data_IF_757477507332
#
_entry.id   IF_757477507332
#
_cell.length_a   1.000
_cell.length_b   1.000
_cell.length_c   1.000
_cell.angle_alpha   90.00
_cell.angle_beta   90.00
_cell.angle_gamma   90.00
#
_symmetry.space_group_name_H-M   'P 1'
#
loop_
_entity.id
_entity.type
_entity.pdbx_description
1 polymer ?
#
# COMPACT_ATOMS: atom_id res chain seq x y z
N UNK A 1 16.20 -0.87 17.01
CA UNK A 1 17.59 -0.15 17.89
C UNK A 1 18.87 -0.67 17.30
N UNK A 2 18.97 -0.84 16.15
CA UNK A 2 20.14 -1.30 15.36
C UNK A 2 20.70 0.09 15.43
N UNK A 3 22.65 -0.19 15.66
CA UNK A 3 23.20 0.53 15.46
C UNK A 3 24.35 0.11 14.40
N UNK A 4 24.65 1.25 13.66
CA UNK A 4 26.08 0.96 12.55
C UNK A 4 26.56 2.46 12.18
N UNK A 5 27.92 2.02 12.35
CA UNK A 5 28.80 3.16 12.39
C UNK A 5 28.71 4.22 13.27
N UNK A 6 28.46 3.56 14.90
CA UNK A 6 28.51 4.55 15.81
C UNK A 6 27.50 5.33 16.44
N UNK A 7 26.42 4.99 15.39
CA UNK A 7 24.80 5.53 15.87
C UNK A 7 23.74 4.45 15.30
N UNK A 8 22.57 5.39 15.95
CA UNK A 8 21.35 4.41 15.49
C UNK A 8 20.72 4.43 13.87
N UNK A 9 20.62 3.44 13.34
CA UNK A 9 20.13 3.58 11.56
C UNK A 9 19.27 4.76 11.76
N UNK A 10 18.03 5.00 12.86
CA UNK A 10 17.28 6.37 12.18
C UNK A 10 18.29 7.57 12.25
N UNK A 11 19.21 7.29 12.53
CA UNK A 11 19.81 8.84 12.22
C UNK A 11 20.57 8.82 10.98
N UNK A 12 20.12 8.02 10.00
CA UNK A 12 20.91 8.23 8.51
C UNK A 12 19.65 8.89 7.36
N UNK A 13 20.02 9.46 7.13
CA UNK A 13 18.94 10.33 6.00
C UNK A 13 18.36 9.39 4.85
N UNK A 14 19.21 8.68 4.52
CA UNK A 14 18.54 7.31 3.78
C UNK A 14 17.49 6.43 4.51
N UNK A 15 17.62 6.45 5.81
CA UNK A 15 16.36 5.89 6.41
C UNK A 15 15.02 6.64 6.36
N UNK A 16 15.96 7.82 7.23
CA UNK A 16 14.83 8.76 7.01
C UNK A 16 13.44 8.94 5.99
N UNK A 17 14.26 9.08 4.76
CA UNK A 17 13.75 9.45 3.58
C UNK A 17 12.67 8.40 3.52
N UNK A 18 13.21 6.94 3.72
CA UNK A 18 12.12 5.42 3.43
C UNK A 18 11.31 5.79 4.37
N UNK A 19 11.33 6.15 5.76
CA UNK A 19 10.38 6.27 7.09
C UNK A 19 9.40 7.01 6.79
N UNK A 20 10.19 8.41 5.82
CA UNK A 20 9.09 9.70 5.48
C UNK A 20 7.80 8.80 4.51
N UNK A 21 8.60 8.19 3.43
CA UNK A 21 7.96 8.04 2.67
C UNK A 21 6.79 6.78 3.39
N UNK A 22 6.83 5.76 4.03
CA UNK A 22 6.30 4.96 4.81
C UNK A 22 4.80 5.71 5.24
N UNK A 23 5.07 6.25 6.17
CA UNK A 23 4.41 7.41 6.70
C UNK A 23 3.30 8.21 5.49
N UNK A 24 4.02 9.04 4.85
CA UNK A 24 3.03 9.33 3.81
C UNK A 24 1.88 8.28 2.92
N UNK A 25 2.89 7.49 2.65
CA UNK A 25 1.92 6.17 1.88
C UNK A 25 0.77 5.75 3.33
N UNK A 26 0.82 5.54 4.47
CA UNK A 26 0.07 5.53 5.40
C UNK A 26 -1.23 6.18 5.51
N UNK A 27 -0.99 7.52 5.58
CA UNK A 27 -1.48 8.55 6.01
C UNK A 27 -2.68 8.65 4.28
N UNK A 28 -2.12 8.53 3.36
CA UNK A 28 -2.59 8.49 2.16
C UNK A 28 -3.93 7.49 2.29
N UNK A 29 -3.03 6.31 2.54
CA UNK A 29 -3.94 5.23 2.61
C UNK A 29 -5.43 5.37 3.96
N UNK A 30 -5.02 5.60 4.99
CA UNK A 30 -6.23 5.67 5.65
C UNK A 30 -6.96 6.86 5.14
N UNK A 31 -6.49 8.10 4.27
CA UNK A 31 -7.79 9.07 3.76
C UNK A 31 -8.33 8.21 2.81
N UNK A 32 -7.82 7.93 2.47
CA UNK A 32 -8.76 6.93 1.03
C UNK A 32 -10.08 5.86 1.93
N UNK A 33 -9.91 5.40 2.70
CA UNK A 33 -10.33 4.55 3.63
C UNK A 33 -11.79 5.14 4.13
N UNK A 34 -11.10 6.42 4.72
CA UNK A 34 -11.85 7.24 5.86
C UNK A 34 -13.14 7.78 4.60
N UNK A 35 -12.62 8.37 3.52
CA UNK A 35 -13.62 8.88 2.63
C UNK A 35 -14.65 7.53 2.14
N UNK A 36 -13.97 6.24 1.54
CA UNK A 36 -14.63 5.32 1.62
C UNK A 36 -15.98 5.25 2.65
N UNK A 37 -15.62 4.64 3.67
CA UNK A 37 -16.41 4.96 5.14
C UNK A 37 -17.68 5.44 4.93
N UNK A 38 -16.70 7.07 4.59
CA UNK A 38 -18.08 8.32 4.89
C UNK A 38 -19.03 8.03 3.41
N UNK A 39 -18.90 7.33 2.49
CA UNK A 39 -19.47 7.06 1.09
C UNK A 39 -20.43 6.37 1.71
N UNK A 40 -20.12 5.41 2.27
CA UNK A 40 -20.67 4.07 2.77
C UNK A 40 -21.71 4.33 3.84
N UNK A 41 -21.11 4.67 4.69
CA UNK A 41 -22.25 5.51 6.00
C UNK A 41 -23.51 6.74 5.49
N UNK A 42 -23.17 7.00 4.03
CA UNK A 42 -24.26 8.54 3.72
C UNK A 42 -25.12 7.47 2.47
N UNK A 43 -24.94 6.20 2.33
CA UNK A 43 -25.74 5.17 1.52
C UNK A 43 -25.38 5.13 -0.33
N UNK A 44 -24.11 6.49 0.11
CA UNK A 44 -23.77 6.21 -1.37
C UNK A 44 -22.87 5.13 -1.54
N UNK A 45 -23.29 4.02 -1.84
CA UNK A 45 -22.11 2.98 -2.38
C UNK A 45 -21.68 3.19 -3.90
N UNK A 46 -20.54 2.96 -3.80
CA UNK A 46 -19.73 3.94 -5.24
C UNK A 46 -18.69 2.81 -5.75
N UNK A 47 -18.84 1.75 -6.70
CA UNK A 47 -17.95 1.14 -7.05
C UNK A 47 -16.29 1.71 -7.60
N UNK A 48 -16.35 2.76 -8.31
CA UNK A 48 -15.28 3.47 -8.89
C UNK A 48 -14.70 3.77 -7.70
N UNK A 49 -14.98 4.43 -6.57
CA UNK A 49 -14.32 4.85 -5.07
C UNK A 49 -13.74 3.68 -4.65
N UNK A 50 -14.52 2.46 -4.82
CA UNK A 50 -14.11 1.15 -3.87
C UNK A 50 -13.13 0.44 -5.08
N UNK A 51 -12.57 0.75 -6.28
CA UNK A 51 -11.69 0.40 -6.89
C UNK A 51 -10.63 1.24 -6.89
N UNK A 52 -10.77 2.58 -6.56
CA UNK A 52 -9.62 3.78 -6.91
C UNK A 52 -8.88 2.99 -5.11
N UNK A 53 -9.71 3.02 -3.60
CA UNK A 53 -9.01 3.01 -3.12
C UNK A 53 -8.13 1.31 -2.78
N UNK A 54 -9.23 0.24 -3.42
CA UNK A 54 -8.43 -1.21 -3.59
C UNK A 54 -7.24 -0.86 -4.08
N UNK A 55 -6.75 -0.43 -5.45
CA UNK A 55 -5.81 -0.02 -6.49
C UNK A 55 -4.92 0.44 -5.86
N UNK A 56 -5.28 1.61 -5.47
CA UNK A 56 -4.30 2.70 -4.71
C UNK A 56 -3.63 2.17 -3.35
N UNK A 57 -4.11 1.78 -2.65
CA UNK A 57 -4.10 1.30 -1.20
C UNK A 57 -3.06 -0.26 -1.00
N UNK A 58 -3.23 -1.11 -1.81
CA UNK A 58 -2.86 -2.34 -2.23
C UNK A 58 -1.48 -2.42 -2.91
N UNK A 59 -1.29 -0.94 -3.89
CA UNK A 59 0.25 -0.16 -4.29
C UNK A 59 1.38 0.28 -3.33
N UNK A 60 0.30 1.49 -2.29
CA UNK A 60 1.00 1.71 -1.71
C UNK A 60 1.49 0.92 -0.08
N UNK A 61 0.64 -0.28 0.12
CA UNK A 61 1.12 -1.29 0.68
C UNK A 61 2.27 -1.89 0.32
N UNK A 62 2.23 -2.39 -0.98
CA UNK A 62 3.62 -2.80 -1.43
C UNK A 62 4.67 -1.99 -0.96
N UNK A 63 4.89 -0.91 -1.23
CA UNK A 63 5.88 0.01 -1.73
C UNK A 63 6.27 0.06 -0.09
N UNK A 64 5.27 0.38 1.01
CA UNK A 64 5.51 0.29 2.18
C UNK A 64 6.07 -0.52 2.89
N UNK A 65 5.82 -2.12 2.53
CA UNK A 65 6.27 -3.06 2.93
C UNK A 65 8.04 -3.23 2.18
N UNK A 66 7.87 -3.06 1.47
CA UNK A 66 9.33 -3.59 0.49
C UNK A 66 10.40 -2.22 1.46
N UNK A 67 9.82 -1.13 1.67
CA UNK A 67 10.74 0.19 2.37
C UNK A 67 11.20 -0.26 3.28
N UNK A 68 9.92 -1.40 4.28
CA UNK A 68 9.94 -1.87 5.65
C UNK A 68 11.11 -2.97 5.64
N UNK A 69 11.24 -3.81 5.00
CA UNK A 69 12.16 -4.68 4.30
C UNK A 69 13.62 -4.69 3.89
N UNK A 70 13.97 -3.59 3.12
CA UNK A 70 14.80 -2.54 2.80
C UNK A 70 15.85 -1.99 4.31
N UNK A 71 15.10 -1.60 4.73
CA UNK A 71 14.97 -1.03 6.08
C UNK A 71 15.94 -1.97 6.94
N UNK A 72 15.43 -3.09 7.57
CA UNK A 72 15.38 -4.23 8.14
C UNK A 72 17.29 -4.99 8.09
N UNK A 73 16.91 -4.96 6.44
CA UNK A 73 18.43 -5.33 5.52
C UNK A 73 18.37 -7.09 5.67
N UNK A 74 18.96 -7.56 6.24
CA UNK A 74 18.84 -8.89 6.33
C UNK A 74 17.92 -9.63 7.07
N UNK A 75 17.65 -9.28 7.81
CA UNK A 75 16.61 -9.75 8.90
C UNK A 75 15.31 -9.46 8.08
N UNK A 76 14.99 -8.46 7.10
CA UNK A 76 14.04 -8.44 6.29
C UNK A 76 13.30 -9.29 5.67
N UNK A 77 14.21 -10.78 5.58
CA UNK A 77 13.72 -11.60 4.52
C UNK A 77 13.72 -13.16 5.59
N UNK A 78 13.89 -12.78 7.16
CA UNK A 78 13.95 -13.92 7.98
C UNK A 78 12.32 -13.62 8.92
N UNK A 79 11.94 -14.95 8.84
CA UNK A 79 9.98 -15.38 9.41
C UNK A 79 10.11 -14.61 10.61
N UNK A 80 10.95 -14.51 11.29
CA UNK A 80 11.28 -14.36 12.97
C UNK A 80 11.02 -12.53 13.11
N UNK A 81 11.47 -11.62 11.47
CA UNK A 81 11.54 -10.59 11.78
C UNK A 81 10.34 -10.21 11.31
N UNK A 82 8.66 -10.64 11.14
CA UNK A 82 7.55 -10.36 10.82
C UNK A 82 7.23 -9.91 9.61
N UNK A 83 8.30 -8.81 8.97
CA UNK A 83 7.99 -8.13 7.92
C UNK A 83 8.15 -8.70 6.60
N UNK A 84 8.85 -9.90 6.21
CA UNK A 84 8.91 -10.67 5.19
C UNK A 84 7.07 -11.36 5.45
N UNK A 85 6.82 -11.35 6.35
CA UNK A 85 4.99 -11.56 6.49
C UNK A 85 4.51 -10.83 5.68
N UNK A 86 4.47 -9.41 6.37
CA UNK A 86 3.56 -8.08 6.13
C UNK A 86 3.68 -8.13 4.15
N UNK A 87 5.49 -8.15 4.06
CA UNK A 87 5.53 -8.00 2.36
C UNK A 87 4.90 -9.36 1.45
N UNK A 88 4.92 -10.63 1.91
CA UNK A 88 3.95 -11.39 1.57
C UNK A 88 2.74 -11.09 1.33
N UNK A 89 2.24 -10.92 2.33
CA UNK A 89 1.18 -10.72 2.86
C UNK A 89 0.67 -9.23 1.52
N UNK A 90 1.39 -8.41 1.33
CA UNK A 90 1.22 -7.33 1.12
C UNK A 90 1.16 -7.89 -0.60
N UNK A 91 1.36 -9.01 -1.40
CA UNK A 91 1.45 -9.57 -2.72
C UNK A 91 0.33 -9.56 -2.42
N UNK A 92 0.25 -10.85 -1.34
CA UNK A 92 -1.43 -11.54 -1.81
C UNK A 92 -2.74 -10.07 -1.79
N UNK A 93 -2.70 -9.93 -1.05
CA UNK A 93 -3.72 -8.31 -1.09
C UNK A 93 -3.59 -7.49 -2.65
N UNK A 94 -2.75 -7.48 -3.40
CA UNK A 94 -2.20 -6.80 -4.31
C UNK A 94 -3.03 -7.28 -5.32
N UNK A 95 -2.85 -8.92 -5.56
CA UNK A 95 -3.26 -9.91 -6.57
C UNK A 95 -4.73 -10.50 -6.27
N UNK A 96 -5.69 -10.41 -5.15
CA UNK A 96 -6.72 -10.99 -5.07
C UNK A 96 -7.78 -10.15 -4.94
N UNK A 97 -8.67 -10.48 -4.65
CA UNK A 97 -10.32 -9.51 -4.78
C UNK A 97 -10.61 -8.40 -5.63
N UNK A 98 -10.31 -8.90 -6.83
CA UNK A 98 -9.82 -7.71 -7.69
C UNK A 98 -8.18 -7.23 -8.18
N UNK A 99 -7.71 -7.85 -8.76
CA UNK A 99 -6.23 -7.67 -9.69
C UNK A 99 -6.53 -5.92 -9.70
N UNK A 100 -4.79 -5.60 -9.75
CA UNK A 100 -4.90 -4.01 -9.69
C UNK A 100 -5.20 -3.81 -11.65
N UNK A 101 -5.21 -4.21 -12.30
CA UNK A 101 -5.58 -4.45 -13.48
C UNK A 101 -7.50 -4.51 -13.52
N UNK A 102 -8.34 -5.16 -13.12
CA UNK A 102 -9.20 -5.71 -12.96
C UNK A 102 -9.85 -3.95 -12.30
N UNK A 103 -9.44 -3.93 -11.33
CA UNK A 103 -9.51 -2.20 -11.16
C UNK A 103 -9.15 -1.14 -11.89
N UNK A 104 -8.26 -1.23 -12.81
CA UNK A 104 -8.01 -0.39 -13.27
C UNK A 104 -8.70 -0.14 -14.86
N UNK A 105 -9.28 -1.11 -15.03
CA UNK A 105 -10.87 -1.45 -16.19
C UNK A 105 -11.60 -0.80 -15.30
N UNK A 106 -12.44 -1.05 -14.38
CA UNK A 106 -14.01 -0.21 -14.10
C UNK A 106 -13.60 0.94 -13.91
N UNK A 107 -11.99 1.67 -13.17
CA UNK A 107 -12.01 3.07 -13.22
C UNK A 107 -12.04 3.58 -14.86
N UNK A 108 -11.18 2.65 -15.60
CA UNK A 108 -11.39 3.70 -16.96
C UNK A 108 -12.65 3.00 -18.05
N UNK A 109 -13.52 2.39 -17.96
CA UNK A 109 -14.60 2.47 -18.40
C UNK A 109 -15.46 3.67 -17.60
N UNK A 110 -15.34 3.80 -16.35
CA UNK A 110 -16.47 4.74 -15.78
C UNK A 110 -15.71 6.24 -16.62
N UNK A 111 -14.26 6.70 -16.68
CA UNK A 111 -13.86 7.89 -17.26
C UNK A 111 -13.74 7.75 -18.66
N UNK A 112 -14.05 6.66 -19.48
CA UNK A 112 -14.36 6.77 -21.25
C UNK A 112 -15.70 6.75 -21.58
N UNK A 113 -16.44 5.51 -20.72
CA UNK A 113 -17.81 5.17 -20.69
C UNK A 113 -17.78 4.23 -21.72
N UNK A 114 -16.31 3.42 -22.00
CA UNK A 114 -16.20 2.19 -22.88
C UNK A 114 -15.64 1.10 -22.30
N UNK A 115 -16.58 -0.11 -22.04
CA UNK A 115 -15.67 -1.32 -21.62
C UNK A 115 -14.66 -2.40 -21.92
N UNK A 116 -13.81 -2.62 -21.35
CA UNK A 116 -12.30 -3.17 -22.02
C UNK A 116 -13.00 -4.27 -22.30
N UNK A 117 -13.74 -5.27 -21.52
CA UNK A 117 -14.36 -6.84 -21.60
C UNK A 117 -14.85 -6.69 -22.76
N UNK A 118 -14.60 -7.31 -24.04
CA UNK A 118 -15.60 -7.63 -25.11
C UNK A 118 -15.84 -9.03 -25.27
#
# INVERSE_FOLDING_TARGET
NREQFGRSLTGFQLIQEKLARMEANTVTGLGLSDRLATLQAAGEFAEVPASVAKMQNARLLRETTALGREICGGNGITVEHKVAKFFGDAEAIYSYEGTHEVNSLIIGRHLTGKGAFV
#
